data_IF_176306371586
#
_entry.id   IF_176306371586
#
_cell.length_a   1.000
_cell.length_b   1.000
_cell.length_c   1.000
_cell.angle_alpha   90.00
_cell.angle_beta   90.00
_cell.angle_gamma   90.00
#
_symmetry.space_group_name_H-M   'P 1'
#
loop_
_entity.id
_entity.type
_entity.pdbx_description
1 polymer ?
#
# COMPACT_ATOMS: atom_id res chain seq x y z
N UNK A 1 -7.05 2.96 5.09
CA UNK A 1 -5.78 2.67 4.30
C UNK A 1 -5.54 1.80 3.66
N UNK A 2 -4.46 1.58 3.17
CA UNK A 2 -4.23 0.10 2.10
C UNK A 2 -2.45 0.58 1.66
N UNK A 3 -1.75 -0.71 1.21
CA UNK A 3 -0.84 -0.95 1.16
C UNK A 3 -0.64 -1.88 0.33
N UNK A 4 -0.15 -1.73 -1.05
CA UNK A 4 0.15 -3.24 -1.91
C UNK A 4 1.58 -3.64 -1.18
N UNK A 5 1.79 -4.71 -1.05
CA UNK A 5 2.49 -5.67 -0.12
C UNK A 5 3.23 -6.54 -1.20
N UNK A 6 4.76 -6.08 -0.86
CA UNK A 6 5.54 -7.00 -2.01
C UNK A 6 5.91 -7.97 -1.58
N UNK A 7 5.89 -8.75 -2.49
CA UNK A 7 6.00 -10.33 -2.72
C UNK A 7 6.85 -10.90 -1.95
N UNK A 8 8.18 -10.18 -1.45
CA UNK A 8 8.71 -11.58 -0.49
C UNK A 8 8.47 -10.92 0.96
N UNK A 9 7.40 -10.10 1.27
CA UNK A 9 6.64 -9.88 2.60
C UNK A 9 5.40 -10.31 2.91
N UNK A 10 4.84 -11.29 1.86
CA UNK A 10 3.75 -11.51 2.02
C UNK A 10 3.61 -12.44 3.48
N UNK A 11 4.72 -13.64 3.10
CA UNK A 11 4.39 -14.71 4.71
C UNK A 11 5.32 -14.00 5.36
N UNK A 12 6.76 -13.25 5.42
CA UNK A 12 6.90 -12.81 6.56
C UNK A 12 5.85 -11.92 7.78
N UNK A 13 5.00 -10.73 6.89
CA UNK A 13 3.46 -10.87 7.71
C UNK A 13 2.67 -11.49 8.23
N UNK A 14 2.23 -12.71 7.53
CA UNK A 14 1.45 -13.90 7.71
C UNK A 14 1.96 -14.94 8.82
N UNK A 15 3.28 -14.99 8.81
CA UNK A 15 3.95 -15.29 9.85
C UNK A 15 4.33 -14.64 11.34
N UNK A 16 3.51 -13.75 11.21
CA UNK A 16 4.50 -12.91 12.67
C UNK A 16 5.69 -12.18 12.36
N UNK A 17 6.85 -12.51 11.44
CA UNK A 17 7.92 -11.79 11.38
C UNK A 17 8.32 -10.43 11.10
N UNK A 18 6.56 -9.97 10.09
CA UNK A 18 6.93 -8.74 9.98
C UNK A 18 5.41 -8.04 10.94
N UNK A 19 5.72 -7.40 11.72
CA UNK A 19 4.48 -6.57 12.46
C UNK A 19 4.33 -5.42 12.32
N UNK A 20 4.71 -4.59 11.43
CA UNK A 20 5.52 -3.38 11.39
C UNK A 20 4.71 -2.79 9.79
N UNK A 21 4.44 -1.45 9.72
CA UNK A 21 3.90 -0.70 8.39
C UNK A 21 5.01 0.73 8.45
N UNK A 22 5.07 0.51 7.49
CA UNK A 22 5.79 1.94 7.05
C UNK A 22 5.55 2.15 5.57
N UNK A 23 6.43 3.43 5.43
CA UNK A 23 6.27 4.02 4.03
C UNK A 23 5.21 4.57 3.24
N UNK A 24 5.16 4.52 2.16
CA UNK A 24 4.04 5.04 1.06
C UNK A 24 2.40 4.43 1.07
N UNK A 25 1.74 5.32 1.35
CA UNK A 25 0.23 4.38 1.87
C UNK A 25 -0.76 5.66 1.22
N UNK A 26 -1.91 4.59 0.84
CA UNK A 26 -2.78 5.27 -0.01
C UNK A 26 -4.45 4.88 0.63
N UNK A 27 -5.17 5.97 0.37
CA UNK A 27 -6.62 5.77 0.96
C UNK A 27 -7.49 4.76 0.18
N UNK A 28 -8.41 3.97 0.36
CA UNK A 28 -8.75 2.85 0.12
C UNK A 28 -9.93 3.62 -1.21
N UNK A 29 -10.65 4.73 -0.55
CA UNK A 29 -11.54 5.78 -1.63
C UNK A 29 -10.72 5.81 -2.40
N UNK A 30 -9.70 6.39 -2.64
CA UNK A 30 -8.82 7.30 -4.03
C UNK A 30 -8.55 6.21 -4.81
N UNK A 31 -8.31 4.80 -4.36
CA UNK A 31 -8.04 3.64 -5.07
C UNK A 31 -9.32 3.18 -5.87
N UNK A 32 -10.56 3.38 -5.35
CA UNK A 32 -11.35 2.88 -5.41
C UNK A 32 -12.27 2.21 -6.98
N UNK A 33 -11.76 2.73 -7.83
CA UNK A 33 -11.87 2.51 -9.57
C UNK A 33 -10.65 2.05 -9.86
N UNK A 34 -9.78 1.59 -8.94
CA UNK A 34 -8.83 0.45 -9.63
C UNK A 34 -8.81 -1.08 -8.99
N UNK A 35 -9.44 -1.57 -10.33
CA UNK A 35 -9.71 -3.12 -9.80
C UNK A 35 -9.17 -4.00 -10.45
N UNK A 36 -7.89 -3.92 -10.75
CA UNK A 36 -6.59 -5.03 -11.50
C UNK A 36 -5.12 -4.55 -10.69
N UNK A 37 -4.88 -6.30 -10.95
CA UNK A 37 -3.34 -5.59 -10.40
C UNK A 37 -2.15 -4.87 -11.15
N UNK A 38 -2.33 -4.77 -12.67
CA UNK A 38 -2.28 -3.85 -13.70
C UNK A 38 -2.25 -2.56 -13.05
N UNK A 39 -3.50 -2.04 -12.97
CA UNK A 39 -4.01 -0.74 -12.71
C UNK A 39 -3.33 0.11 -11.54
N UNK A 40 -3.44 -1.38 -10.24
CA UNK A 40 -2.86 -0.79 -8.88
C UNK A 40 -0.96 -0.45 -8.92
N UNK A 41 -0.90 -1.63 -9.88
CA UNK A 41 1.21 -1.39 -10.14
C UNK A 41 1.49 0.18 -10.58
N UNK A 42 0.23 0.26 -11.71
CA UNK A 42 0.72 1.36 -12.98
C UNK A 42 0.32 2.75 -12.12
N UNK A 43 -0.81 2.68 -11.41
CA UNK A 43 -1.41 3.94 -10.54
C UNK A 43 -0.72 4.67 -9.54
N UNK A 44 0.11 3.55 -8.68
CA UNK A 44 0.76 3.72 -7.83
C UNK A 44 2.06 3.67 -7.85
N UNK A 45 2.68 3.81 -8.89
CA UNK A 45 4.05 4.04 -9.48
C UNK A 45 5.18 2.86 -8.39
N UNK A 46 4.59 1.87 -8.92
CA UNK A 46 5.37 0.72 -7.98
C UNK A 46 5.88 -0.03 -8.81
N UNK A 47 6.16 0.26 -10.51
CA UNK A 47 7.70 -0.25 -11.71
C UNK A 47 8.46 0.61 -11.12
N UNK A 48 9.73 0.54 -10.36
CA UNK A 48 10.82 1.36 -10.19
C UNK A 48 11.31 0.42 -9.94
N UNK A 49 13.18 0.64 -9.81
CA UNK A 49 14.20 0.14 -9.95
C UNK A 49 14.34 -0.70 -8.48
N UNK A 50 14.45 -2.06 -8.10
CA UNK A 50 14.49 -2.66 -7.09
C UNK A 50 12.94 -3.23 -6.49
N UNK A 51 11.81 -2.34 -7.15
CA UNK A 51 10.88 -3.14 -7.00
C UNK A 51 10.57 -4.52 -7.47
N UNK A 52 9.78 -5.49 -6.89
CA UNK A 52 9.21 -6.90 -7.59
C UNK A 52 8.32 -7.17 -8.25
N UNK A 53 7.23 -5.61 -8.49
CA UNK A 53 6.48 -5.26 -9.18
C UNK A 53 7.25 -5.00 -10.50
N UNK A 54 5.82 -5.76 -11.31
CA UNK A 54 5.59 -4.74 -13.00
C UNK A 54 4.52 -4.89 -13.44
N UNK A 55 4.32 -4.17 -14.55
CA UNK A 55 2.92 -4.52 -15.22
C UNK A 55 2.28 -5.47 -15.35
N UNK A 56 2.54 -6.39 -15.64
CA UNK A 56 2.27 -7.66 -16.19
C UNK A 56 2.13 -8.59 -14.46
N UNK A 57 2.08 -8.22 -13.73
CA UNK A 57 1.99 -8.87 -12.52
C UNK A 57 0.36 -9.57 -12.11
N UNK A 58 0.49 -11.16 -12.42
CA UNK A 58 -1.32 -11.85 -12.26
C UNK A 58 -1.86 -11.34 -10.58
N UNK A 59 -1.30 -11.23 -10.13
CA UNK A 59 -2.31 -11.19 -8.86
C UNK A 59 -1.42 -10.21 -7.38
N UNK A 60 -1.91 -9.33 -6.81
CA UNK A 60 -1.05 -8.40 -5.42
C UNK A 60 -2.15 -9.37 -3.91
N UNK A 61 -1.00 -9.18 -3.15
CA UNK A 61 -1.92 -8.80 -2.06
C UNK A 61 -1.50 -7.28 -1.55
N UNK A 62 -2.90 -6.75 -1.04
CA UNK A 62 -2.94 -5.58 -0.46
C UNK A 62 -3.31 -5.50 0.74
N UNK A 63 -2.53 -5.01 1.63
CA UNK A 63 -3.19 -4.74 3.47
C UNK A 63 -3.83 -3.56 3.39
N UNK A 64 -4.94 -3.84 3.66
CA UNK A 64 -6.01 -2.36 4.22
C UNK A 64 -6.59 -2.63 5.45
N UNK A 65 -6.59 -1.06 6.08
CA UNK A 65 -6.82 -0.92 7.74
C UNK A 65 -7.41 0.56 8.33
N UNK A 66 -8.12 0.10 9.16
CA UNK A 66 -9.02 1.54 9.12
C UNK A 66 -7.88 2.76 10.00
N UNK A 67 -8.30 3.77 9.12
CA UNK A 67 -6.85 4.45 10.37
C UNK A 67 -7.64 5.31 11.51
N UNK A 68 -6.74 5.38 12.49
CA UNK A 68 -7.26 5.75 13.75
C UNK A 68 -6.50 7.12 14.08
N UNK A 69 -7.02 7.70 15.50
CA UNK A 69 -6.80 9.10 15.18
C UNK A 69 -5.09 9.16 15.88
N UNK A 70 -4.81 8.22 16.42
CA UNK A 70 -3.56 8.21 16.54
C UNK A 70 -2.51 7.96 15.48
N UNK A 71 -3.08 7.51 14.64
CA UNK A 71 -2.25 7.04 13.57
C UNK A 71 -1.74 8.76 12.43
N UNK A 72 -0.47 8.67 12.46
CA UNK A 72 -0.01 9.54 11.58
C UNK A 72 0.34 9.27 10.17
N UNK A 73 -0.36 9.83 9.30
CA UNK A 73 -0.35 10.09 8.05
C UNK A 73 0.47 11.55 7.37
N UNK A 74 1.55 11.67 6.48
CA UNK A 74 2.03 13.24 6.03
C UNK A 74 1.70 12.74 4.58
N UNK A 75 1.10 13.85 3.98
CA UNK A 75 1.40 14.14 2.31
C UNK A 75 3.38 14.55 2.27
N UNK A 76 3.93 14.07 1.66
CA UNK A 76 5.38 13.64 1.42
C UNK A 76 5.67 15.04 0.14
N UNK A 77 5.87 16.38 0.79
CA UNK A 77 5.74 17.28 -0.14
C UNK A 77 7.72 17.47 -0.13
N UNK A 78 8.14 17.51 -1.80
CA UNK A 78 8.91 17.89 -1.93
C UNK A 78 9.83 19.37 -2.03
N UNK A 79 11.02 19.57 -2.27
CA UNK A 79 11.63 20.94 -2.26
C UNK A 79 10.88 21.96 -3.41
N UNK A 80 10.43 21.04 -4.50
CA UNK A 80 9.78 22.10 -5.09
C UNK A 80 8.15 22.18 -4.89
N UNK A 81 7.99 21.37 -3.80
CA UNK A 81 6.44 22.05 -3.24
C UNK A 81 6.79 22.89 -2.02
N UNK A 82 7.68 23.52 -1.92
CA UNK A 82 7.78 24.01 -1.00
C UNK A 82 7.82 23.09 0.75
N UNK A 83 8.50 21.40 0.40
CA UNK A 83 8.39 20.69 1.62
C UNK A 83 10.04 20.44 1.79
N UNK A 84 10.15 19.56 2.54
CA UNK A 84 11.72 19.06 2.84
C UNK A 84 12.29 18.02 2.71
N UNK A 85 11.24 16.72 2.13
CA UNK A 85 11.35 15.59 1.61
C UNK A 85 11.88 15.36 0.81
N UNK A 86 13.19 13.96 0.46
CA UNK A 86 13.86 13.75 -0.48
C UNK A 86 13.91 11.98 -0.38
N UNK A 87 13.00 11.34 -1.32
CA UNK A 87 13.22 10.09 -1.25
C UNK A 87 13.32 9.76 -2.07
N UNK A 88 13.50 8.20 -2.25
CA UNK A 88 13.36 6.96 -4.06
C UNK A 88 12.25 7.27 -3.98
N UNK A 89 11.89 5.91 -5.03
CA UNK A 89 10.71 5.85 -5.95
C UNK A 89 9.84 4.48 -4.97
N UNK A 90 8.33 5.15 -4.80
CA UNK A 90 7.63 6.04 -5.59
C UNK A 90 7.63 7.22 -5.31
N UNK A 91 7.98 7.87 -4.39
CA UNK A 91 8.22 8.95 -4.22
C UNK A 91 7.75 10.24 -5.55
N UNK A 92 7.17 10.63 -5.55
CA UNK A 92 7.12 11.85 -6.54
C UNK A 92 7.03 13.49 -6.06
N UNK A 93 7.01 13.24 -5.45
CA UNK A 93 7.54 14.77 -4.09
C UNK A 93 6.30 15.96 -4.22
N UNK A 94 5.06 15.40 -4.91
CA UNK A 94 3.78 16.43 -4.99
C UNK A 94 2.27 16.21 -4.24
N UNK A 95 2.46 15.15 -3.56
CA UNK A 95 1.44 14.52 -2.57
C UNK A 95 0.66 13.46 -3.59
N UNK A 96 0.75 13.62 -4.64
CA UNK A 96 0.16 12.47 -5.69
C UNK A 96 1.08 11.47 -6.30
N UNK A 97 0.80 10.17 -6.72
CA UNK A 97 1.47 9.63 -7.49
C UNK A 97 1.61 10.26 -9.32
N UNK A 98 2.51 9.97 -9.93
CA UNK A 98 2.47 10.40 -11.41
C UNK A 98 1.90 9.90 -12.28
N UNK A 99 1.28 8.91 -12.15
CA UNK A 99 0.10 8.14 -12.97
C UNK A 99 -0.98 8.98 -14.01
N UNK A 100 -0.12 8.92 -15.24
CA UNK A 100 -1.19 9.65 -16.44
C UNK A 100 -3.12 9.80 -16.09
N UNK A 101 -3.40 8.66 -15.94
CA UNK A 101 -4.23 7.92 -15.60
C UNK A 101 -5.48 8.09 -14.85
N UNK A 102 -4.60 8.40 -13.50
CA UNK A 102 -5.30 7.97 -12.06
C UNK A 102 -4.64 9.19 -11.19
N UNK A 103 -5.64 9.86 -10.73
CA UNK A 103 -4.76 10.92 -9.79
C UNK A 103 -4.97 10.31 -8.08
N UNK A 104 -4.14 10.09 -7.76
CA UNK A 104 -3.61 9.11 -6.56
C UNK A 104 -3.19 9.92 -5.65
N UNK A 105 -3.55 10.61 -4.44
CA UNK A 105 -2.96 11.34 -3.54
C UNK A 105 -1.98 9.93 -2.71
N UNK A 106 -0.47 10.54 -2.63
CA UNK A 106 0.38 10.03 -1.75
C UNK A 106 0.27 10.38 -0.85
N UNK A 107 0.36 9.63 0.18
CA UNK A 107 0.55 9.82 1.90
C UNK A 107 1.48 9.28 2.19
N UNK A 108 2.39 9.34 3.64
CA UNK A 108 3.46 8.45 3.88
C UNK A 108 3.47 8.31 5.54
N UNK A 109 3.63 7.18 5.75
CA UNK A 109 3.40 6.73 7.57
C UNK A 109 4.51 6.26 7.83
N UNK A 110 4.95 6.93 9.20
CA UNK A 110 6.01 6.23 10.27
C UNK A 110 5.99 4.87 10.59
N UNK A 111 7.00 4.02 11.09
CA UNK A 111 6.82 2.78 11.82
C UNK A 111 5.98 2.73 12.73
N UNK A 112 4.96 2.20 11.84
CA UNK A 112 3.46 1.65 13.15
C UNK A 112 3.27 0.43 13.28
N UNK A 113 2.20 -0.15 14.15
CA UNK A 113 2.16 -1.59 14.30
C UNK A 113 1.18 -1.82 13.64
N UNK A 114 1.04 -3.32 12.87
CA UNK A 114 -0.25 -2.99 12.12
C UNK A 114 -1.60 -3.36 12.99
N UNK A 115 -2.77 -2.45 12.39
CA UNK A 115 -3.62 -2.33 13.76
C UNK A 115 -4.69 -3.68 13.79
N UNK A 116 -5.03 -3.85 14.99
CA UNK A 116 -6.40 -5.25 14.98
C UNK A 116 -7.51 -4.69 13.96
N UNK A 117 -8.03 -5.65 13.06
CA UNK A 117 -8.79 -5.98 11.97
C UNK A 117 -8.32 -5.30 10.75
N UNK A 118 -7.02 -5.05 10.72
CA UNK A 118 -6.56 -5.02 9.25
C UNK A 118 -6.87 -6.08 8.53
N UNK A 119 -6.73 -6.29 7.11
CA UNK A 119 -7.07 -7.29 6.82
C UNK A 119 -5.84 -7.34 5.01
N UNK A 120 -5.42 -8.64 4.78
CA UNK A 120 -5.00 -8.98 3.14
C UNK A 120 -6.19 -8.91 2.55
N UNK A 121 -5.87 -8.29 1.25
CA UNK A 121 -7.04 -8.84 0.30
C UNK A 121 -5.72 -9.82 -0.71
N UNK A 122 -6.86 -10.23 -1.57
CA UNK A 122 -5.99 -10.80 -2.98
C UNK A 122 -6.69 -10.32 -4.16
N UNK A 123 -5.99 -9.77 -4.63
CA UNK A 123 -6.52 -9.03 -6.21
C UNK A 123 -5.90 -9.77 -7.44
N UNK A 124 -6.69 -10.24 -8.16
CA UNK A 124 -6.37 -11.15 -9.23
C UNK A 124 -7.00 -10.42 -10.60
N UNK A 125 -6.68 -10.89 -11.72
CA UNK A 125 -8.10 -10.34 -12.77
C UNK A 125 -9.25 -10.68 -12.24
N UNK A 126 -9.63 -11.70 -11.59
CA UNK A 126 -11.02 -12.18 -11.65
C UNK A 126 -11.82 -11.51 -10.22
N UNK A 127 -11.12 -10.28 -9.43
CA UNK A 127 -11.96 -9.80 -8.35
C UNK A 127 -10.66 -9.63 -7.43
N UNK A 128 -11.41 -8.81 -6.38
CA UNK A 128 -11.05 -8.87 -5.27
C UNK A 128 -11.24 -9.59 -3.98
N UNK A 129 -10.81 -10.52 -2.79
CA UNK A 129 -10.93 -11.08 -2.08
C UNK A 129 -10.47 -11.23 -0.57
N UNK A 130 -10.73 -10.99 0.17
CA UNK A 130 -10.21 -11.47 1.55
C UNK A 130 -9.45 -12.48 1.48
N UNK A 131 -8.15 -12.16 1.87
CA UNK A 131 -7.45 -13.67 2.26
C UNK A 131 -6.91 -13.98 3.30
N UNK A 132 -6.48 -12.56 4.28
CA UNK A 132 -6.38 -12.75 5.77
C UNK A 132 -6.94 -11.84 6.38
N UNK A 133 -7.07 -11.88 7.99
CA UNK A 133 -7.51 -10.78 8.98
C UNK A 133 -6.52 -10.77 9.97
N UNK A 134 -5.92 -9.71 10.99
CA UNK A 134 -4.98 -9.83 11.63
C UNK A 134 -5.84 -9.35 12.40
N UNK A 135 -6.16 -10.17 14.08
CA UNK A 135 -6.63 -10.42 15.24
C UNK A 135 -5.94 -9.75 16.34
N UNK A 136 -5.03 -8.49 16.05
CA UNK A 136 -3.87 -8.33 16.78
C UNK A 136 -3.14 -8.63 17.56
N UNK A 137 -2.92 -9.96 17.30
CA UNK A 137 -2.29 -11.17 17.61
C UNK A 137 -1.38 -11.67 16.32
N UNK A 138 -2.37 -11.99 15.68
CA UNK A 138 -1.87 -13.71 14.56
C UNK A 138 -2.87 -12.61 13.46
N UNK A 139 -2.21 -13.39 12.22
CA UNK A 139 -3.35 -13.70 11.25
C UNK A 139 -3.95 -15.00 10.95
N UNK A 140 -5.21 -14.78 10.68
CA UNK A 140 -6.19 -16.02 10.38
C UNK A 140 -6.30 -15.78 9.01
N UNK A 141 -6.75 -16.64 8.74
CA UNK A 141 -7.49 -16.83 7.12
C UNK A 141 -9.14 -16.01 7.00
N UNK A 142 -9.20 -15.34 6.21
CA UNK A 142 -10.41 -14.70 5.57
C UNK A 142 -11.22 -15.98 5.60
N UNK A 143 -12.76 -15.76 6.03
CA UNK A 143 -13.98 -16.44 6.46
C UNK A 143 -14.73 -17.01 4.68
#
# INVERSE_FOLDING_TARGET
MQKVIPPRLLVPYLAGQRTIISGYVYRVQDCSRLSSPEQLVSALDLVFEGSELGPGVPELYVMRWHSRDTDTYVVPYGPHMGGDWNDSPPFAGNGFTTSRRHVVPQFHTAPMPIPAGAAIHHLTAGGDRAFAEYDGLTWRPAA
#
